data_IF_427642382700
#
_entry.id   IF_427642382700
#
_cell.length_a   1.000
_cell.length_b   1.000
_cell.length_c   1.000
_cell.angle_alpha   90.00
_cell.angle_beta   90.00
_cell.angle_gamma   90.00
#
_symmetry.space_group_name_H-M   'P 1'
#
loop_
_entity.id
_entity.type
_entity.pdbx_description
1 polymer ?
#
# COMPACT_ATOMS: atom_id res chain seq x y z
N UNK A 1 -6.93 12.68 16.38
CA UNK A 1 -7.42 11.53 16.51
C UNK A 1 -5.70 10.70 16.86
N UNK A 2 -5.75 10.01 18.20
CA UNK A 2 -4.34 9.06 18.50
C UNK A 2 -4.94 7.61 17.99
N UNK A 3 -3.78 7.41 17.07
CA UNK A 3 -3.58 5.49 16.93
C UNK A 3 -3.62 5.06 18.32
N UNK A 4 -3.73 3.42 17.88
CA UNK A 4 -3.68 2.77 18.90
C UNK A 4 -2.61 1.78 18.75
N UNK A 5 -1.92 1.39 19.36
CA UNK A 5 -0.81 0.41 19.47
C UNK A 5 -1.03 -1.09 18.38
N UNK A 6 -2.14 -1.31 18.78
CA UNK A 6 -2.54 -2.54 17.90
C UNK A 6 -3.14 -1.85 16.26
N UNK A 7 -3.76 -0.90 16.08
CA UNK A 7 -3.66 -0.70 14.72
C UNK A 7 -2.70 -0.27 14.25
N UNK A 8 -1.20 0.28 14.89
CA UNK A 8 -0.46 0.58 14.11
C UNK A 8 0.33 -1.00 13.80
N UNK A 9 0.61 -1.65 14.74
CA UNK A 9 1.11 -3.26 14.58
C UNK A 9 0.01 -3.49 13.69
N UNK A 10 -1.16 -3.83 13.30
CA UNK A 10 -1.84 -4.15 12.38
C UNK A 10 -1.60 -3.68 10.48
N UNK A 11 -1.70 -2.32 11.13
CA UNK A 11 -0.70 -1.60 9.73
C UNK A 11 0.50 -2.06 9.07
N UNK A 12 1.59 -2.21 10.27
CA UNK A 12 2.60 -2.57 9.86
C UNK A 12 3.12 -4.08 9.46
N UNK A 13 2.16 -4.54 9.81
CA UNK A 13 2.43 -6.05 9.89
C UNK A 13 1.74 -6.61 8.65
N UNK A 14 0.76 -5.56 8.03
CA UNK A 14 0.30 -6.17 6.51
C UNK A 14 0.44 -5.23 5.38
N UNK A 15 0.83 -4.34 5.77
CA UNK A 15 1.33 -3.20 5.12
C UNK A 15 1.92 -3.48 3.59
N UNK A 16 3.07 -4.47 3.74
CA UNK A 16 3.59 -5.14 2.52
C UNK A 16 2.44 -5.82 1.71
N UNK A 17 1.62 -6.69 2.17
CA UNK A 17 1.05 -7.82 2.04
C UNK A 17 -0.08 -7.30 1.75
N UNK A 18 -1.25 -6.21 1.71
CA UNK A 18 -2.33 -5.62 1.30
C UNK A 18 -2.03 -4.38 0.93
N UNK A 19 -3.85 -4.69 0.21
CA UNK A 19 -4.24 -2.86 -0.43
C UNK A 19 -4.21 -2.09 0.61
N UNK A 20 -4.56 -0.85 0.37
CA UNK A 20 -5.32 -0.01 0.77
C UNK A 20 -6.85 -0.27 1.27
N UNK A 21 -7.56 -0.82 0.30
CA UNK A 21 -8.58 -1.06 0.49
C UNK A 21 -8.78 -2.29 1.91
N UNK A 22 -8.14 -3.38 1.53
CA UNK A 22 -7.99 -4.92 2.51
C UNK A 22 -7.36 -3.77 4.24
N UNK A 23 -6.83 -2.87 3.97
CA UNK A 23 -6.10 -2.17 5.20
C UNK A 23 -7.10 -1.37 5.97
N UNK A 24 -8.60 -0.63 4.75
CA UNK A 24 -9.59 -0.61 5.63
C UNK A 24 -10.64 -1.28 5.88
N UNK A 25 -10.40 -2.51 5.31
CA UNK A 25 -11.54 -3.46 5.89
C UNK A 25 -10.59 -3.78 7.55
N UNK A 26 -10.06 -3.86 7.69
CA UNK A 26 -9.01 -4.16 9.01
C UNK A 26 -8.74 -2.78 9.83
N UNK A 27 -9.10 -2.12 9.36
CA UNK A 27 -9.01 -0.33 10.27
C UNK A 27 -10.42 0.14 10.41
N UNK A 28 -11.46 -0.63 10.73
CA UNK A 28 -12.86 -0.16 10.79
C UNK A 28 -12.99 1.36 10.95
N UNK A 29 -12.25 1.95 11.85
CA UNK A 29 -12.80 3.00 12.19
C UNK A 29 -11.70 4.32 11.32
N UNK A 30 -10.85 3.73 10.51
CA UNK A 30 -10.18 4.52 9.91
C UNK A 30 -10.53 4.74 8.31
N UNK A 31 -10.46 5.81 7.95
CA UNK A 31 -10.69 6.09 7.01
C UNK A 31 -9.37 5.75 5.47
N UNK A 32 -9.22 6.04 4.38
CA UNK A 32 -8.41 5.92 3.54
C UNK A 32 -7.37 6.81 3.67
N UNK A 33 -7.93 8.29 3.80
CA UNK A 33 -7.25 9.09 3.99
C UNK A 33 -5.96 9.48 5.04
N UNK A 34 -6.42 8.79 6.08
CA UNK A 34 -5.96 8.70 7.79
C UNK A 34 -4.90 7.63 7.48
N UNK A 35 -5.16 6.33 6.94
CA UNK A 35 -4.23 5.36 6.56
C UNK A 35 -3.01 5.83 5.48
N UNK A 36 -3.44 6.74 4.63
CA UNK A 36 -2.35 7.17 3.57
C UNK A 36 -1.64 7.79 4.36
N UNK A 37 -2.17 9.14 5.50
CA UNK A 37 -1.42 10.24 6.04
C UNK A 37 -0.63 9.13 7.11
N UNK A 38 -0.97 8.31 7.61
CA UNK A 38 0.00 7.15 8.33
C UNK A 38 0.93 6.55 7.92
N UNK A 39 0.67 6.05 6.81
CA UNK A 39 1.62 5.57 5.77
C UNK A 39 3.01 6.50 5.93
N UNK A 40 2.49 7.60 5.68
CA UNK A 40 3.13 8.62 5.00
C UNK A 40 4.38 9.21 6.14
N UNK A 41 4.01 9.14 7.07
CA UNK A 41 4.26 9.41 8.16
C UNK A 41 5.62 7.89 8.74
N UNK A 42 4.80 7.26 8.87
CA UNK A 42 5.47 5.78 9.36
C UNK A 42 7.23 5.30 8.02
N UNK A 43 6.79 6.01 7.01
CA UNK A 43 7.72 5.46 6.22
C UNK A 43 8.78 6.81 5.87
N UNK A 44 8.44 7.51 6.40
CA UNK A 44 9.62 9.03 6.73
C UNK A 44 10.08 8.57 7.86
N UNK A 45 10.28 7.96 8.26
CA UNK A 45 10.72 7.77 10.01
C UNK A 45 11.33 6.56 9.93
N UNK A 46 11.04 5.38 8.65
CA UNK A 46 11.79 4.25 8.24
C UNK A 46 11.07 2.90 8.67
N UNK A 47 10.13 3.04 9.95
CA UNK A 47 9.27 2.36 10.41
C UNK A 47 8.30 1.37 9.33
N UNK A 48 8.48 1.83 8.14
CA UNK A 48 7.01 0.80 6.82
C UNK A 48 8.07 0.45 5.74
N UNK A 49 8.66 -0.94 5.65
CA UNK A 49 8.62 -1.33 4.28
C UNK A 49 8.33 -1.01 2.76
N UNK A 50 8.86 -1.54 2.08
CA UNK A 50 8.22 -1.79 0.54
C UNK A 50 6.84 -2.69 0.69
N UNK A 51 6.22 -2.13 -0.17
CA UNK A 51 5.25 -2.56 -0.86
C UNK A 51 5.69 -4.41 -2.03
N UNK A 52 4.79 -5.49 -1.36
CA UNK A 52 5.53 -6.42 -2.03
C UNK A 52 4.70 -6.29 -4.16
N UNK A 53 5.73 -6.65 -5.06
CA UNK A 53 5.23 -6.23 -6.33
C UNK A 53 4.13 -6.70 -6.46
N UNK A 54 3.62 -7.64 -6.06
CA UNK A 54 1.98 -8.45 -6.18
C UNK A 54 1.32 -7.79 -5.60
N UNK A 55 1.47 -6.92 -4.22
CA UNK A 55 0.21 -6.08 -3.54
C UNK A 55 0.38 -4.58 -4.59
N UNK A 56 1.17 -4.34 -5.00
CA UNK A 56 1.05 -3.24 -5.72
C UNK A 56 0.10 -3.46 -7.17
N UNK A 57 0.75 -4.76 -7.98
CA UNK A 57 -0.14 -4.99 -8.79
C UNK A 57 -1.81 -5.41 -9.02
N UNK A 58 -2.19 -5.90 -7.09
CA UNK A 58 -3.38 -5.56 -7.03
C UNK A 58 -4.16 -4.32 -6.53
N UNK A 59 -2.97 -3.54 -6.16
CA UNK A 59 -3.69 -2.14 -5.77
C UNK A 59 -4.04 -1.33 -7.08
N UNK A 60 -3.15 -1.41 -8.27
CA UNK A 60 -3.53 -0.99 -9.59
C UNK A 60 -4.35 -1.61 -10.09
N UNK A 61 -4.50 -2.62 -9.86
CA UNK A 61 -6.11 -3.39 -10.90
C UNK A 61 -7.41 -2.83 -9.89
N UNK A 62 -7.17 -3.26 -8.68
CA UNK A 62 -8.24 -2.48 -7.40
C UNK A 62 -8.93 -0.96 -8.59
N UNK A 63 -7.99 -0.02 -8.76
CA UNK A 63 -8.18 1.15 -9.06
C UNK A 63 -8.79 1.30 -10.57
N UNK A 64 -8.86 0.24 -11.60
CA UNK A 64 -9.45 0.46 -12.75
C UNK A 64 -8.54 1.30 -13.34
N UNK A 65 -7.44 1.66 -13.67
CA UNK A 65 -6.39 2.09 -14.08
C UNK A 65 -6.02 0.92 -15.28
N UNK A 66 -7.14 0.79 -16.30
CA UNK A 66 -6.65 0.45 -17.75
C UNK A 66 -5.43 0.80 -18.54
N UNK A 67 -4.22 0.87 -17.37
CA UNK A 67 -3.28 1.18 -18.08
C UNK A 67 -2.62 0.24 -19.30
N UNK A 68 -3.41 -0.01 -20.13
CA UNK A 68 -2.14 -1.11 -21.36
C UNK A 68 -1.27 -0.72 -21.12
N UNK A 69 -0.41 -2.17 -20.83
CA UNK A 69 0.59 -2.36 -20.81
C UNK A 69 1.66 -2.03 -21.68
N UNK A 70 1.86 -0.48 -21.97
CA UNK A 70 2.56 0.30 -22.95
C UNK A 70 4.02 -0.32 -22.95
N UNK A 71 3.84 -1.34 -23.08
CA UNK A 71 5.68 -1.43 -23.62
C UNK A 71 6.05 -0.18 -23.98
N UNK A 72 7.48 0.18 -23.11
CA UNK A 72 8.98 0.73 -23.16
C UNK A 72 9.88 0.24 -22.03
N UNK A 73 10.47 -0.82 -23.03
CA UNK A 73 11.94 -1.40 -23.51
C UNK A 73 12.84 -1.15 -21.66
N UNK A 74 13.47 -2.42 -21.70
CA UNK A 74 14.65 -2.84 -23.03
C UNK A 74 14.50 -4.61 -23.13
N UNK A 75 13.73 -4.78 -24.31
CA UNK A 75 14.52 -5.87 -24.86
C UNK A 75 16.07 -5.57 -24.90
N UNK A 76 17.31 -5.81 -24.55
CA UNK A 76 18.58 -5.49 -25.21
C UNK A 76 18.59 -7.52 -25.42
N UNK A 77 18.55 -7.39 -26.94
CA UNK A 77 18.78 -8.50 -27.81
C UNK A 77 20.59 -8.19 -27.85
N UNK A 78 21.52 -8.94 -27.31
CA UNK A 78 22.68 -9.53 -27.74
C UNK A 78 23.13 -10.90 -27.33
#
# INVERSE_FOLDING_TARGET
MRWLDKELRILKENYATSTIGELRALLLYRTVDMINTKIKRLRAVGELGNKTKETKRRAYDQRGTNFIFTIDQTSKGD
#
